data_IF_082222370219
#
_entry.id   IF_082222370219
#
_cell.length_a   1.000
_cell.length_b   1.000
_cell.length_c   1.000
_cell.angle_alpha   90.00
_cell.angle_beta   90.00
_cell.angle_gamma   90.00
#
_symmetry.space_group_name_H-M   'P 1'
#
loop_
_entity.id
_entity.type
_entity.pdbx_description
1 polymer ?
#
# COMPACT_ATOMS: atom_id res chain seq x y z
N UNK A 1 17.17 11.93 -11.45
CA UNK A 1 17.42 11.56 -9.89
C UNK A 1 16.60 12.60 -9.58
N UNK A 2 15.73 12.18 -8.55
CA UNK A 2 14.60 12.99 -7.91
C UNK A 2 14.95 12.29 -6.23
N UNK A 3 14.47 13.16 -5.62
CA UNK A 3 14.27 13.27 -4.15
C UNK A 3 12.96 12.77 -3.61
N UNK A 4 13.28 11.48 -3.18
CA UNK A 4 11.66 10.66 -2.48
C UNK A 4 11.97 10.50 -0.95
N UNK A 5 10.54 10.95 -0.33
CA UNK A 5 10.31 10.86 0.83
C UNK A 5 8.92 9.65 1.21
N UNK A 6 9.35 8.61 1.47
CA UNK A 6 8.70 7.54 2.14
C UNK A 6 7.79 7.92 3.39
N UNK A 7 7.10 8.15 3.35
CA UNK A 7 6.47 8.31 4.60
C UNK A 7 5.72 7.17 5.43
N UNK A 8 6.23 6.40 5.90
CA UNK A 8 6.02 5.37 6.86
C UNK A 8 6.74 4.43 6.76
N UNK A 9 7.53 3.61 7.86
CA UNK A 9 8.47 2.80 7.77
C UNK A 9 8.08 1.10 8.16
N UNK A 10 6.87 0.87 7.41
CA UNK A 10 6.12 -0.45 7.38
C UNK A 10 6.86 -0.97 5.97
N UNK A 11 6.41 -2.88 6.37
CA UNK A 11 7.12 -3.77 5.16
C UNK A 11 6.93 -2.79 3.57
N UNK A 12 6.02 -2.45 3.57
CA UNK A 12 5.80 -1.90 1.61
C UNK A 12 6.05 -0.55 1.91
N UNK A 13 6.35 0.57 2.86
CA UNK A 13 7.04 1.89 2.53
C UNK A 13 8.52 1.41 2.38
N UNK A 14 9.50 0.25 3.42
CA UNK A 14 10.83 -0.03 2.99
C UNK A 14 11.29 -0.74 2.02
N UNK A 15 10.19 -1.50 1.52
CA UNK A 15 10.13 -2.17 -0.11
C UNK A 15 10.24 -1.15 -1.25
N UNK A 16 9.52 -0.27 -0.92
CA UNK A 16 9.93 0.99 -2.13
C UNK A 16 10.12 1.46 -1.86
N UNK A 17 11.03 1.71 -0.27
CA UNK A 17 12.63 2.70 -0.34
C UNK A 17 13.49 1.98 -1.24
N UNK A 18 13.73 0.68 -1.33
CA UNK A 18 14.73 0.18 -1.60
C UNK A 18 14.57 -0.22 -2.79
N UNK A 19 13.79 -0.28 -3.46
CA UNK A 19 13.54 -0.17 -4.97
C UNK A 19 13.67 1.76 -5.64
N UNK A 20 12.91 2.41 -5.18
CA UNK A 20 13.83 3.61 -5.37
C UNK A 20 15.06 4.13 -5.45
N UNK A 21 15.35 4.21 -4.57
CA UNK A 21 17.06 3.62 -3.91
C UNK A 21 17.83 3.18 -5.30
N UNK A 22 17.87 1.68 -5.23
CA UNK A 22 17.99 0.80 -6.54
C UNK A 22 17.99 1.28 -7.85
N UNK A 23 17.07 1.89 -7.71
CA UNK A 23 16.62 3.62 -9.33
C UNK A 23 17.71 4.34 -9.38
N UNK A 24 18.20 4.81 -8.50
CA UNK A 24 19.16 5.75 -8.53
C UNK A 24 18.65 7.12 -8.13
N UNK A 25 17.26 6.97 -6.96
CA UNK A 25 16.71 8.32 -6.12
C UNK A 25 17.56 8.65 -4.77
N UNK A 26 17.58 9.99 -4.87
CA UNK A 26 18.14 10.10 -3.47
C UNK A 26 16.71 9.84 -2.20
N UNK A 27 16.42 8.60 -1.22
CA UNK A 27 15.23 8.15 -0.77
C UNK A 27 15.67 8.82 0.76
N UNK A 28 14.52 9.12 1.47
CA UNK A 28 14.44 9.02 2.73
C UNK A 28 13.17 8.31 3.38
N UNK A 29 13.21 7.82 4.53
CA UNK A 29 11.95 7.36 5.44
C UNK A 29 11.91 7.84 6.03
N UNK A 30 10.68 8.45 6.27
CA UNK A 30 10.26 8.92 7.92
C UNK A 30 8.92 8.02 8.51
N UNK A 31 9.03 8.07 9.50
CA UNK A 31 8.57 7.89 10.25
C UNK A 31 7.84 8.81 11.85
N UNK A 32 6.87 8.98 12.16
CA UNK A 32 6.44 9.50 13.31
C UNK A 32 6.96 8.86 14.69
N UNK A 33 7.26 7.56 14.99
CA UNK A 33 7.79 6.82 15.91
C UNK A 33 9.10 7.02 16.18
N UNK A 34 9.43 7.69 16.84
CA UNK A 34 11.23 7.75 17.43
C UNK A 34 11.78 6.68 17.74
N UNK A 35 10.96 5.88 18.39
CA UNK A 35 11.80 4.37 18.92
C UNK A 35 12.26 3.58 17.48
N UNK A 36 11.16 3.89 16.42
CA UNK A 36 11.31 3.05 14.92
C UNK A 36 12.17 3.52 14.54
N UNK A 37 12.70 5.16 14.54
CA UNK A 37 13.36 6.07 13.74
C UNK A 37 14.94 5.99 14.20
N UNK A 38 14.98 5.63 15.73
CA UNK A 38 16.16 5.32 16.05
C UNK A 38 17.05 3.87 16.29
N UNK A 39 15.98 2.92 16.29
CA UNK A 39 16.09 1.14 15.65
C UNK A 39 16.54 1.43 14.03
N UNK A 40 16.11 2.03 13.13
CA UNK A 40 16.43 1.72 12.06
C UNK A 40 17.43 2.55 11.42
N UNK A 41 17.76 3.51 11.82
CA UNK A 41 19.31 4.37 12.07
C UNK A 41 20.49 3.34 12.27
N UNK A 42 20.07 2.71 13.76
CA UNK A 42 21.01 1.89 14.25
C UNK A 42 21.29 0.06 13.65
N UNK A 43 20.17 -0.03 13.84
CA UNK A 43 20.21 -2.08 13.26
C UNK A 43 20.05 -1.86 12.02
N UNK A 44 19.90 -0.82 10.92
CA UNK A 44 19.81 -1.00 9.28
C UNK A 44 18.86 -1.98 9.08
N UNK A 45 17.41 -2.43 9.39
CA UNK A 45 16.34 -3.73 9.55
C UNK A 45 15.16 -3.62 10.51
N UNK A 46 14.46 -3.54 9.39
CA UNK A 46 13.08 -3.74 10.84
C UNK A 46 12.84 -5.43 11.08
N UNK A 47 13.59 -5.93 11.62
CA UNK A 47 13.08 -7.39 11.80
C UNK A 47 11.57 -7.63 11.99
N UNK A 48 11.07 -6.84 12.61
CA UNK A 48 9.48 -7.15 12.59
C UNK A 48 8.62 -7.34 11.50
N UNK A 49 8.99 -5.92 10.80
CA UNK A 49 8.43 -5.62 8.85
C UNK A 49 8.55 -6.44 8.05
N UNK A 50 10.03 -6.17 7.74
CA UNK A 50 10.73 -6.70 7.15
C UNK A 50 11.99 -7.71 7.93
N UNK A 51 12.17 -8.73 8.08
CA UNK A 51 13.07 -9.52 8.42
C UNK A 51 14.31 -10.04 7.63
N UNK A 52 15.34 -9.94 7.80
CA UNK A 52 16.66 -10.48 6.97
C UNK A 52 16.35 -9.35 5.44
N UNK A 53 15.94 -8.32 5.63
CA UNK A 53 16.44 -7.50 4.40
C UNK A 53 17.02 -5.78 5.15
N UNK A 54 18.32 -5.94 4.60
CA UNK A 54 19.12 -4.90 5.43
C UNK A 54 19.22 -3.43 4.21
N UNK A 55 18.45 -2.20 5.10
CA UNK A 55 18.75 -0.84 4.64
C UNK A 55 19.79 0.06 4.33
N UNK A 56 19.98 -0.02 3.15
CA UNK A 56 21.46 0.64 2.89
C UNK A 56 22.05 1.90 3.58
N UNK A 57 22.76 2.33 3.96
CA UNK A 57 23.48 3.61 4.25
C UNK A 57 23.19 5.09 3.70
N UNK A 58 22.75 4.67 2.26
CA UNK A 58 21.98 5.37 0.81
C UNK A 58 20.86 5.91 1.37
N UNK A 59 19.72 4.66 2.09
CA UNK A 59 18.84 5.35 2.81
C UNK A 59 18.77 6.22 3.99
N UNK A 60 18.31 7.83 3.65
CA UNK A 60 18.02 8.47 5.29
C UNK A 60 17.28 7.75 5.57
N UNK A 61 17.22 7.65 7.06
CA UNK A 61 16.06 7.58 8.39
C UNK A 61 15.93 8.46 9.11
N UNK A 62 14.37 9.59 9.31
CA UNK A 62 14.36 10.63 9.85
C UNK A 62 12.66 10.52 10.20
N UNK A 63 13.24 11.25 11.58
CA UNK A 63 11.53 12.54 12.07
C UNK A 63 11.14 13.39 12.23
N UNK A 64 12.16 14.14 11.37
CA UNK A 64 12.21 15.68 11.23
C UNK A 64 10.63 15.78 10.01
N UNK A 65 9.53 16.08 10.11
CA UNK A 65 8.40 16.38 9.39
C UNK A 65 8.86 17.24 8.40
N UNK A 66 9.47 19.03 8.66
CA UNK A 66 9.42 19.86 8.04
C UNK A 66 10.86 19.33 7.11
N UNK A 67 11.60 19.13 7.56
CA UNK A 67 12.36 18.84 6.36
C UNK A 67 12.73 17.73 5.33
N UNK A 68 11.90 16.36 6.09
CA UNK A 68 11.66 15.51 4.79
C UNK A 68 10.54 15.92 4.04
N UNK A 69 9.67 16.58 4.17
CA UNK A 69 8.41 17.21 3.56
C UNK A 69 9.07 18.11 2.42
N UNK A 70 9.31 19.15 3.07
CA UNK A 70 10.40 20.41 2.16
C UNK A 70 11.04 20.31 1.35
N UNK A 71 11.82 19.10 1.69
CA UNK A 71 12.99 18.66 0.74
C UNK A 71 12.64 17.52 -0.49
N UNK A 72 11.28 17.07 -0.46
CA UNK A 72 11.32 15.96 -1.77
C UNK A 72 10.39 16.16 -2.74
N UNK A 73 11.10 15.87 -3.86
CA UNK A 73 10.08 15.87 -5.01
C UNK A 73 8.99 15.19 -5.23
N UNK A 74 8.97 14.39 -5.02
CA UNK A 74 8.04 13.24 -4.53
C UNK A 74 7.54 12.72 -2.97
N UNK A 75 6.60 12.31 -2.27
CA UNK A 75 5.97 11.89 -1.35
C UNK A 75 5.15 10.37 -1.05
N UNK A 76 5.66 9.62 -0.81
CA UNK A 76 5.08 8.16 -1.18
C UNK A 76 4.09 8.19 0.38
N UNK A 77 3.50 8.42 0.24
CA UNK A 77 2.53 7.73 1.51
C UNK A 77 2.17 6.74 1.80
N UNK A 78 3.08 6.02 2.89
CA UNK A 78 2.74 3.96 2.83
C UNK A 78 2.66 3.68 4.37
N UNK A 79 1.21 4.60 5.22
CA UNK A 79 0.92 4.83 6.51
C UNK A 79 0.00 3.76 6.57
N UNK A 80 -0.29 3.11 7.72
CA UNK A 80 -1.64 2.41 7.62
C UNK A 80 -2.65 3.37 6.97
N UNK A 81 -3.80 2.45 6.74
CA UNK A 81 -4.96 3.47 6.35
C UNK A 81 -5.86 4.34 7.17
N UNK A 82 -6.15 3.37 8.50
CA UNK A 82 -6.42 4.39 9.98
C UNK A 82 -5.68 5.70 9.90
N UNK A 83 -4.49 5.67 9.67
CA UNK A 83 -3.74 6.86 9.69
C UNK A 83 -3.16 8.35 8.32
N UNK A 84 -4.02 7.66 7.64
CA UNK A 84 -3.85 8.60 5.98
C UNK A 84 -4.07 9.68 6.91
N UNK A 85 -5.54 10.22 6.98
CA UNK A 85 -5.91 11.68 7.53
C UNK A 85 -5.18 12.27 8.46
N UNK A 86 -4.72 11.56 9.23
CA UNK A 86 -3.96 12.22 11.04
C UNK A 86 -2.48 12.73 10.21
N UNK A 87 -2.16 11.84 9.70
CA UNK A 87 -0.76 12.46 8.58
C UNK A 87 -0.99 13.00 7.20
N UNK A 88 -1.66 13.56 6.75
CA UNK A 88 -2.01 13.92 5.75
C UNK A 88 -2.01 15.57 6.30
N UNK A 89 -3.40 15.46 7.72
CA UNK A 89 -3.34 17.16 8.11
C UNK A 89 -1.82 17.63 8.97
N UNK A 90 -1.14 16.30 9.18
CA UNK A 90 0.26 16.60 9.80
C UNK A 90 1.29 17.44 9.02
N UNK A 91 1.53 16.56 7.62
CA UNK A 91 2.14 17.52 6.60
C UNK A 91 2.13 18.43 5.80
N UNK A 92 0.62 18.46 5.85
CA UNK A 92 -0.26 19.52 4.84
C UNK A 92 0.49 21.10 5.28
N UNK A 93 0.40 21.24 6.47
CA UNK A 93 1.79 22.73 6.75
C UNK A 93 2.85 23.05 5.96
N UNK A 94 3.67 21.59 5.61
CA UNK A 94 4.98 21.81 4.96
C UNK A 94 4.85 21.55 3.27
N UNK A 95 3.94 20.79 3.14
CA UNK A 95 3.48 20.65 1.07
C UNK A 95 3.49 21.64 0.70
N UNK A 96 4.29 21.92 -0.71
CA UNK A 96 4.80 22.67 -1.78
C UNK A 96 3.44 22.79 -2.88
N UNK A 97 2.95 24.07 -2.98
CA UNK A 97 2.11 23.75 -3.92
C UNK A 97 2.49 22.85 -5.26
N UNK A 98 1.49 21.86 -5.73
CA UNK A 98 2.01 20.84 -6.52
C UNK A 98 3.03 19.96 -6.85
N UNK A 99 3.01 19.60 -5.45
CA UNK A 99 4.41 19.02 -4.78
C UNK A 99 3.01 17.05 -4.76
N UNK A 100 3.68 16.69 -5.51
CA UNK A 100 3.24 15.24 -6.07
C UNK A 100 3.09 14.09 -4.64
N UNK A 101 2.27 13.59 -4.32
CA UNK A 101 1.70 12.69 -3.31
C UNK A 101 1.28 11.14 -3.91
N UNK A 102 2.07 9.99 -3.62
CA UNK A 102 1.82 9.15 -4.19
C UNK A 102 1.30 8.06 -2.86
N UNK A 103 -0.47 7.98 -3.26
CA UNK A 103 -0.88 7.23 -1.62
C UNK A 103 -0.58 5.56 -2.34
N UNK A 104 0.17 4.17 -1.60
CA UNK A 104 0.18 3.67 -2.16
C UNK A 104 -0.19 1.94 -0.80
N UNK A 105 -0.98 3.35 0.27
CA UNK A 105 -1.69 2.45 0.93
C UNK A 105 -3.30 1.74 0.55
N UNK A 106 -3.81 0.96 1.25
CA UNK A 106 -4.80 0.08 0.12
C UNK A 106 -5.90 0.33 1.56
N UNK A 107 -7.04 0.73 1.09
CA UNK A 107 -8.38 1.01 1.99
C UNK A 107 -9.50 1.95 1.80
N UNK A 108 -10.31 1.80 2.61
CA UNK A 108 -11.29 3.31 2.80
C UNK A 108 -11.24 3.75 4.21
N UNK A 109 -11.41 5.37 4.42
CA UNK A 109 -11.64 5.58 5.57
C UNK A 109 -12.85 5.17 6.35
N UNK A 110 -13.19 4.79 7.47
CA UNK A 110 -14.02 4.44 8.40
C UNK A 110 -15.12 5.67 8.45
N UNK A 111 -16.56 5.60 8.65
CA UNK A 111 -17.64 6.50 8.54
C UNK A 111 -17.50 7.15 7.38
N UNK A 112 -16.66 8.13 6.41
CA UNK A 112 -16.86 8.62 5.78
C UNK A 112 -16.90 8.07 3.92
N UNK A 113 -15.92 6.74 4.24
CA UNK A 113 -16.02 5.68 3.00
C UNK A 113 -14.88 6.19 1.82
N UNK A 114 -14.53 7.54 2.12
CA UNK A 114 -13.34 7.97 1.45
C UNK A 114 -12.70 7.55 1.00
N UNK A 115 -12.15 7.01 -0.40
CA UNK A 115 -10.76 6.38 -0.88
C UNK A 115 -9.73 7.29 -0.24
N UNK A 116 -8.17 6.72 0.14
CA UNK A 116 -7.43 7.53 1.04
C UNK A 116 -6.80 8.70 -0.13
N UNK A 117 -6.83 8.51 -1.44
CA UNK A 117 -6.72 9.43 -2.23
C UNK A 117 -7.45 10.89 -2.51
N UNK A 118 -8.79 10.17 -1.69
CA UNK A 118 -9.74 11.92 -1.98
C UNK A 118 -9.35 11.94 -0.60
N UNK A 119 -8.71 11.50 0.49
CA UNK A 119 -8.51 12.13 2.23
C UNK A 119 -7.58 12.95 1.83
N UNK A 120 -6.48 12.40 0.83
CA UNK A 120 -5.21 13.48 0.76
C UNK A 120 -5.96 14.59 -0.23
N UNK A 121 -6.31 14.70 -0.86
CA UNK A 121 -7.14 15.59 -1.83
C UNK A 121 -7.73 16.85 -1.01
N UNK A 122 -8.88 15.93 -0.09
CA UNK A 122 -9.13 16.69 0.98
C UNK A 122 -8.66 17.59 2.64
N UNK A 123 -7.43 16.94 2.66
CA UNK A 123 -6.50 17.87 3.58
C UNK A 123 -5.31 18.41 2.83
N UNK A 124 -4.92 18.59 1.43
CA UNK A 124 -3.66 18.99 1.05
C UNK A 124 -4.11 19.02 -0.33
N UNK A 125 -5.44 19.92 -0.38
CA UNK A 125 -5.69 20.50 -1.60
C UNK A 125 -4.80 21.12 -2.86
N UNK A 126 -3.63 21.71 -2.76
CA UNK A 126 -2.29 21.99 -3.23
C UNK A 126 -2.03 21.19 -4.07
N UNK A 127 -2.03 19.58 -3.60
CA UNK A 127 -1.45 19.02 -3.94
C UNK A 127 -1.51 18.26 -5.41
N UNK A 128 -0.67 17.29 -5.93
CA UNK A 128 -0.76 16.29 -6.89
C UNK A 128 -1.25 15.26 -6.71
N UNK A 129 -1.90 14.27 -6.34
CA UNK A 129 -2.56 13.44 -6.11
C UNK A 129 -2.14 12.30 -6.75
N UNK A 130 -1.86 10.82 -6.75
CA UNK A 130 -1.23 10.06 -7.03
C UNK A 130 -1.90 8.65 -6.32
N UNK A 131 -1.78 7.52 -7.06
CA UNK A 131 -2.10 6.17 -6.38
C UNK A 131 -0.93 5.34 -6.69
N UNK A 132 -0.49 4.35 -6.12
CA UNK A 132 0.20 3.01 -7.09
C UNK A 132 -0.22 1.73 -6.40
N UNK A 133 -0.75 1.02 -7.18
CA UNK A 133 -1.37 -0.27 -6.97
C UNK A 133 -0.88 -1.48 -7.61
N UNK A 134 -1.43 -2.60 -7.51
CA UNK A 134 -1.12 -3.97 -7.93
C UNK A 134 -0.64 -4.92 -7.63
N UNK A 135 -0.59 -6.34 -7.81
CA UNK A 135 0.02 -7.11 -7.24
C UNK A 135 1.48 -7.08 -6.89
N UNK A 136 1.52 -6.97 -5.22
CA UNK A 136 2.80 -6.10 -5.17
C UNK A 136 3.03 -6.52 -3.78
N UNK A 137 3.93 -7.76 -3.02
CA UNK A 137 4.21 -8.26 -1.51
C UNK A 137 5.61 -7.63 -1.44
N UNK A 138 5.65 -6.65 -0.30
CA UNK A 138 6.54 -6.17 0.10
C UNK A 138 8.02 -6.96 0.19
N UNK A 139 7.59 -8.17 0.54
CA UNK A 139 8.85 -9.00 0.67
C UNK A 139 9.03 -9.53 -0.60
N UNK A 140 8.56 -9.83 -1.54
CA UNK A 140 9.22 -10.21 -3.26
C UNK A 140 9.54 -8.95 -3.36
N UNK A 141 9.27 -7.45 -3.46
CA UNK A 141 9.69 -5.98 -4.31
C UNK A 141 10.74 -5.85 -3.65
N UNK A 142 10.99 -6.01 -2.09
CA UNK A 142 12.42 -5.50 -1.26
C UNK A 142 13.66 -6.71 -1.71
N UNK A 143 13.07 -7.72 -2.74
CA UNK A 143 14.09 -8.99 -2.96
C UNK A 143 14.58 -8.42 -4.28
N UNK A 144 13.74 -7.96 -5.06
CA UNK A 144 13.79 -7.43 -6.36
C UNK A 144 13.30 -8.50 -7.10
N UNK A 145 12.54 -9.50 -6.64
CA UNK A 145 11.20 -10.24 -7.83
C UNK A 145 10.43 -9.40 -8.52
N UNK A 146 10.36 -9.68 -10.07
CA UNK A 146 9.76 -9.24 -10.70
C UNK A 146 8.06 -8.76 -10.32
N UNK A 147 7.95 -7.46 -10.48
CA UNK A 147 6.51 -7.28 -9.61
C UNK A 147 6.18 -6.33 -10.71
N UNK A 148 4.79 -5.80 -10.83
CA UNK A 148 3.85 -5.44 -12.10
C UNK A 148 3.16 -4.49 -11.10
N UNK A 149 2.83 -3.09 -11.15
CA UNK A 149 1.68 -2.10 -10.81
C UNK A 149 1.26 -1.12 -11.64
N UNK A 150 0.79 -0.51 -11.57
CA UNK A 150 -0.54 0.17 -12.19
C UNK A 150 -0.25 1.99 -11.25
N UNK A 151 0.11 3.00 -11.81
CA UNK A 151 0.29 4.26 -11.30
C UNK A 151 -1.04 4.86 -12.03
N UNK A 152 -2.25 5.56 -10.65
CA UNK A 152 -3.10 6.49 -11.57
C UNK A 152 -2.57 7.60 -10.88
N UNK A 153 -3.26 8.53 -11.74
CA UNK A 153 -3.30 10.09 -11.78
C UNK A 153 -4.11 10.52 -12.53
N UNK A 154 -4.77 12.05 -12.08
CA UNK A 154 -5.36 12.80 -13.19
C UNK A 154 -4.93 13.34 -14.04
N UNK A 155 -3.63 14.04 -14.31
CA UNK A 155 -2.79 14.37 -15.07
C UNK A 155 -1.79 12.97 -15.72
N UNK A 156 -1.84 13.11 -16.83
CA UNK A 156 -1.62 12.12 -17.53
C UNK A 156 0.38 12.71 -17.03
N UNK A 157 0.92 14.07 -17.50
CA UNK A 157 2.06 14.17 -17.00
C UNK A 157 2.63 13.27 -15.57
N UNK A 158 1.85 13.57 -14.97
CA UNK A 158 1.97 13.44 -13.38
C UNK A 158 2.04 11.68 -13.31
N UNK A 159 1.22 11.15 -14.21
CA UNK A 159 1.56 9.36 -14.04
C UNK A 159 2.90 8.93 -14.67
N UNK A 160 2.90 9.52 -16.35
CA UNK A 160 4.23 9.65 -16.38
C UNK A 160 5.56 9.47 -15.52
N UNK A 161 5.65 10.58 -15.27
CA UNK A 161 6.38 10.78 -14.55
C UNK A 161 6.81 10.30 -13.05
N UNK A 162 5.63 9.53 -12.47
CA UNK A 162 6.06 8.73 -11.59
C UNK A 162 5.65 7.38 -12.21
N UNK A 163 5.88 7.17 -13.20
CA UNK A 163 6.00 5.72 -13.78
C UNK A 163 7.42 5.63 -14.36
N UNK A 164 8.38 6.56 -14.71
CA UNK A 164 9.97 6.41 -14.62
C UNK A 164 10.61 6.85 -13.32
N UNK A 165 9.68 6.87 -12.56
CA UNK A 165 10.44 7.45 -10.62
C UNK A 165 10.23 5.32 -10.56
N UNK A 166 9.17 5.05 -10.34
CA UNK A 166 8.97 3.59 -9.98
C UNK A 166 9.63 2.76 -11.08
N UNK A 167 9.76 2.63 -12.49
CA UNK A 167 9.78 1.64 -13.36
C UNK A 167 11.77 1.18 -12.92
N UNK A 168 12.06 -0.35 -13.13
CA UNK A 168 13.20 -0.58 -13.20
C UNK A 168 13.05 -2.17 -14.23
N UNK A 169 13.74 -2.65 -14.10
CA UNK A 169 14.09 -3.93 -14.73
C UNK A 169 13.26 -5.05 -14.39
N UNK A 170 12.69 -4.90 -12.81
CA UNK A 170 12.50 -5.74 -11.59
C UNK A 170 10.99 -5.11 -11.70
N UNK A 171 10.94 -3.61 -11.89
CA UNK A 171 9.27 -3.27 -11.46
C UNK A 171 8.99 -2.52 -12.45
N UNK A 172 7.75 -2.97 -13.11
CA UNK A 172 7.03 -2.72 -14.24
C UNK A 172 5.81 -2.30 -13.81
N UNK A 173 5.68 -0.37 -14.40
CA UNK A 173 4.73 0.06 -14.20
C UNK A 173 4.03 0.86 -15.35
N UNK A 174 2.53 0.44 -15.19
CA UNK A 174 1.56 1.27 -16.27
C UNK A 174 0.92 2.52 -15.58
N UNK A 175 0.42 2.90 -16.82
CA UNK A 175 -0.52 3.95 -16.35
C UNK A 175 -2.08 4.54 -16.60
N UNK A 176 -2.69 4.67 -15.35
CA UNK A 176 -4.27 4.73 -15.82
C UNK A 176 -4.80 6.15 -15.35
N UNK A 177 -5.69 6.66 -15.97
CA UNK A 177 -6.42 7.67 -15.67
C UNK A 177 -7.72 7.25 -14.13
N UNK A 178 -7.82 6.50 -14.38
CA UNK A 178 -8.83 5.67 -13.14
C UNK A 178 -8.66 5.39 -11.92
N UNK A 179 -7.80 6.03 -11.23
CA UNK A 179 -7.54 6.47 -9.77
C UNK A 179 -8.62 6.11 -8.86
N UNK A 180 -10.03 5.94 -9.29
CA UNK A 180 -11.11 5.96 -8.05
C UNK A 180 -11.19 4.09 -8.16
N UNK A 181 -10.78 3.31 -9.79
CA UNK A 181 -11.14 2.00 -9.82
C UNK A 181 -9.95 1.29 -9.31
N UNK A 182 -8.66 2.05 -9.35
CA UNK A 182 -7.38 1.45 -8.60
C UNK A 182 -7.68 1.57 -7.11
N UNK A 183 -7.99 2.74 -6.62
CA UNK A 183 -7.83 2.94 -4.93
C UNK A 183 -9.50 1.61 -4.55
N UNK A 184 -10.47 1.58 -5.00
CA UNK A 184 -11.76 0.59 -4.92
C UNK A 184 -10.93 -0.82 -4.90
N UNK A 185 -10.67 -1.13 -5.98
CA UNK A 185 -9.80 -2.55 -6.41
C UNK A 185 -8.79 -3.15 -5.38
N UNK A 186 -7.81 -2.20 -4.70
CA UNK A 186 -6.76 -2.35 -3.66
C UNK A 186 -7.56 -2.15 -2.31
N UNK A 187 -8.84 -1.80 -1.92
CA UNK A 187 -9.36 -1.80 -0.83
C UNK A 187 -10.31 -3.07 -0.65
N UNK A 188 -11.09 -3.36 -1.24
CA UNK A 188 -11.87 -4.26 -1.55
C UNK A 188 -11.52 -5.54 -1.71
N UNK A 189 -10.80 -6.25 -2.14
CA UNK A 189 -9.63 -7.17 -2.36
C UNK A 189 -9.42 -8.00 -0.94
N UNK A 190 -9.39 -7.49 0.14
CA UNK A 190 -8.67 -7.70 1.19
C UNK A 190 -10.27 -8.53 2.43
N UNK A 191 -11.22 -7.82 1.69
CA UNK A 191 -12.55 -8.19 2.03
C UNK A 191 -12.53 -9.79 1.85
N UNK A 192 -12.31 -10.35 0.05
CA UNK A 192 -12.92 -11.36 -0.28
C UNK A 192 -11.32 -12.47 -0.05
N UNK A 193 -10.43 -11.95 0.24
CA UNK A 193 -8.82 -12.78 0.69
C UNK A 193 -9.20 -13.13 2.05
N UNK A 194 -10.16 -12.30 2.82
CA UNK A 194 -10.32 -13.07 4.58
C UNK A 194 -11.59 -14.02 3.83
N UNK A 195 -12.56 -14.25 3.02
CA UNK A 195 -13.20 -15.09 2.78
C UNK A 195 -12.82 -16.04 2.30
N UNK A 196 -11.92 -15.81 1.27
CA UNK A 196 -10.96 -17.35 0.21
C UNK A 196 -10.16 -17.88 1.75
N UNK A 197 -9.32 -17.30 2.92
CA UNK A 197 -8.80 -18.00 4.22
C UNK A 197 -9.87 -18.49 4.38
N UNK A 198 -11.31 -18.16 5.07
CA UNK A 198 -12.07 -18.92 5.82
C UNK A 198 -12.12 -20.22 4.77
N UNK A 199 -12.26 -19.95 3.55
CA UNK A 199 -13.10 -21.40 2.78
C UNK A 199 -11.81 -22.33 2.89
N UNK A 200 -10.71 -22.09 3.14
CA UNK A 200 -9.01 -22.87 3.01
C UNK A 200 -9.34 -23.59 4.27
N UNK A 201 -9.64 -22.53 5.55
CA UNK A 201 -9.47 -23.14 7.18
C UNK A 201 -10.34 -24.11 7.17
N UNK A 202 -12.05 -24.04 6.43
CA UNK A 202 -13.07 -25.00 6.09
C UNK A 202 -12.48 -26.62 5.60
N UNK A 203 -11.00 -26.14 4.72
CA UNK A 203 -11.17 -27.50 3.90
C UNK A 203 -11.49 -27.19 2.59
N UNK A 204 -12.06 -26.34 2.19
CA UNK A 204 -13.03 -26.41 0.63
C UNK A 204 -11.74 -26.62 -0.28
N UNK A 205 -11.58 -26.34 -1.37
CA UNK A 205 -10.75 -26.56 -2.23
C UNK A 205 -10.59 -26.09 -3.30
N UNK A 206 -9.56 -25.62 -4.19
CA UNK A 206 -9.40 -24.83 -5.23
C UNK A 206 -10.71 -24.22 -6.26
N UNK A 207 -11.36 -24.94 -6.17
CA UNK A 207 -12.54 -24.73 -7.27
C UNK A 207 -13.17 -23.85 -6.53
N UNK A 208 -13.44 -23.64 -4.95
CA UNK A 208 -14.14 -22.78 -4.06
C UNK A 208 -13.17 -21.46 -4.24
N UNK A 209 -11.99 -21.52 -4.09
CA UNK A 209 -11.05 -20.47 -4.31
C UNK A 209 -11.43 -19.71 -5.41
N UNK A 210 -10.98 -20.10 -6.75
CA UNK A 210 -11.68 -19.88 -8.02
C UNK A 210 -13.05 -19.11 -7.78
N UNK A 211 -14.20 -19.65 -7.30
CA UNK A 211 -15.67 -19.81 -7.49
C UNK A 211 -15.67 -18.14 -6.50
N UNK A 212 -14.82 -18.24 -5.48
CA UNK A 212 -15.06 -16.81 -4.58
C UNK A 212 -14.04 -15.87 -5.67
N UNK A 213 -13.05 -16.09 -5.96
CA UNK A 213 -12.21 -15.35 -6.37
C UNK A 213 -13.36 -14.36 -7.38
N UNK A 214 -13.48 -15.41 -8.52
CA UNK A 214 -14.32 -14.91 -9.66
C UNK A 214 -15.78 -14.03 -9.19
N UNK A 215 -16.52 -14.45 -8.35
CA UNK A 215 -17.49 -13.94 -7.85
C UNK A 215 -17.50 -12.56 -6.86
N UNK A 216 -15.97 -12.80 -6.42
CA UNK A 216 -15.85 -11.81 -5.30
C UNK A 216 -15.21 -10.67 -6.76
N UNK A 217 -14.60 -10.95 -7.59
CA UNK A 217 -14.09 -9.38 -8.57
C UNK A 217 -15.48 -9.16 -9.34
N UNK A 218 -16.62 -9.89 -9.72
CA UNK A 218 -17.49 -9.21 -9.90
C UNK A 218 -18.37 -8.12 -9.27
N UNK A 219 -18.11 -8.62 -8.23
CA UNK A 219 -18.97 -8.03 -6.85
C UNK A 219 -18.25 -6.38 -6.85
N UNK A 220 -17.08 -6.54 -6.45
CA UNK A 220 -16.08 -5.65 -6.84
C UNK A 220 -16.43 -4.38 -7.67
N UNK A 221 -15.91 -5.03 -8.85
CA UNK A 221 -17.05 -4.43 -10.12
C UNK A 221 -18.17 -3.64 -10.13
N UNK A 222 -18.66 -4.32 -9.41
CA UNK A 222 -20.50 -3.72 -9.81
C UNK A 222 -20.55 -2.35 -8.81
N UNK A 223 -19.73 -2.60 -7.51
CA UNK A 223 -19.83 -1.47 -6.80
C UNK A 223 -18.72 -0.31 -7.09
N UNK A 224 -18.13 -0.20 -7.80
CA UNK A 224 -16.90 0.62 -8.41
C UNK A 224 -17.70 1.38 -9.70
N UNK A 225 -18.26 0.02 -10.46
CA UNK A 225 -19.04 1.20 -11.31
C UNK A 225 -19.85 1.70 -11.40
N UNK A 226 -20.74 1.38 -9.86
CA UNK A 226 -21.74 2.59 -9.13
C UNK A 226 -21.39 3.37 -8.88
N UNK A 227 -19.54 3.46 -7.96
CA UNK A 227 -19.02 4.83 -8.00
C UNK A 227 -18.63 5.55 -8.64
N UNK A 228 -18.66 5.10 -10.21
CA UNK A 228 -18.01 6.06 -11.15
C UNK A 228 -16.88 5.66 -11.88
N UNK A 229 -16.34 4.26 -11.31
CA UNK A 229 -14.96 3.64 -11.91
C UNK A 229 -15.31 3.19 -13.39
N UNK A 230 -14.19 3.04 -14.01
CA UNK A 230 -13.80 1.88 -15.31
C UNK A 230 -13.98 0.68 -14.90
N UNK A 231 -14.80 -0.18 -15.30
CA UNK A 231 -14.83 -1.38 -15.14
C UNK A 231 -13.75 -2.00 -15.53
N UNK A 232 -12.86 -1.79 -16.28
CA UNK A 232 -11.88 -2.53 -17.61
C UNK A 232 -10.98 -2.09 -16.30
N UNK A 233 -10.70 -1.78 -15.22
CA UNK A 233 -9.65 -1.40 -13.89
C UNK A 233 -9.28 -2.47 -13.38
N UNK A 234 -10.98 -3.32 -13.59
CA UNK A 234 -11.04 -4.49 -12.16
C UNK A 234 -10.76 -5.97 -12.95
N UNK A 235 -10.52 -5.29 -14.00
CA UNK A 235 -9.56 -6.70 -14.98
C UNK A 235 -8.53 -6.72 -15.25
N UNK A 236 -7.75 -5.33 -14.45
CA UNK A 236 -6.04 -4.97 -14.69
C UNK A 236 -5.43 -5.77 -13.72
N UNK A 237 -4.54 -4.85 -13.41
CA UNK A 237 -3.44 -5.30 -12.23
C UNK A 237 -3.63 -4.77 -10.66
N UNK A 238 -4.70 -3.95 -10.77
CA UNK A 238 -5.49 -3.62 -9.59
C UNK A 238 -6.40 -3.90 -8.94
N UNK A 239 -7.43 -4.47 -9.99
CA UNK A 239 -8.34 -5.61 -9.92
C UNK A 239 -8.19 -6.92 -8.86
N UNK A 240 -8.50 -7.45 -10.67
CA UNK A 240 -7.81 -9.49 -10.69
C UNK A 240 -6.62 -9.94 -10.09
N UNK A 241 -5.63 -8.96 -10.36
CA UNK A 241 -4.03 -8.83 -10.26
C UNK A 241 -3.84 -9.01 -9.04
N UNK A 242 -4.60 -8.11 -8.44
CA UNK A 242 -4.07 -7.85 -6.75
C UNK A 242 -4.51 -8.57 -5.83
N UNK A 243 -6.07 -9.16 -6.27
CA UNK A 243 -6.98 -9.98 -6.11
C UNK A 243 -6.59 -11.25 -5.45
N UNK A 244 -5.89 -12.31 -6.92
CA UNK A 244 -5.85 -13.28 -6.93
C UNK A 244 -4.05 -13.71 -6.08
N UNK A 245 -3.10 -12.11 -6.37
CA UNK A 245 -2.14 -12.82 -5.26
C UNK A 245 -2.73 -12.82 -3.97
N UNK A 246 -3.36 -11.62 -3.63
CA UNK A 246 -3.66 -12.06 -1.84
C UNK A 246 -4.99 -12.64 -1.48
N UNK A 247 -5.70 -13.89 -2.42
CA UNK A 247 -6.36 -15.01 -2.14
C UNK A 247 -5.80 -15.92 -2.10
N UNK A 248 -3.86 -16.11 -2.82
CA UNK A 248 -3.44 -17.27 -3.25
C UNK A 248 -2.14 -17.36 -2.27
N UNK A 249 -1.61 -15.93 -1.53
CA UNK A 249 -0.47 -15.67 -1.25
C UNK A 249 -0.69 -16.36 0.46
N UNK A 250 0.40 -16.74 1.21
CA UNK A 250 0.65 -16.61 2.80
C UNK A 250 1.23 -15.44 2.91
N UNK A 251 1.59 -14.48 2.31
CA UNK A 251 1.89 -13.29 2.35
C UNK A 251 0.76 -11.87 3.25
N UNK A 252 -0.50 -13.09 2.83
CA UNK A 252 -1.63 -11.88 2.72
C UNK A 252 -2.37 -12.31 4.39
N UNK A 253 -2.21 -11.31 5.23
CA UNK A 253 -2.59 -10.88 6.34
C UNK A 253 -3.81 -11.58 6.74
N UNK A 254 -5.12 -10.70 5.81
CA UNK A 254 -6.05 -11.40 5.46
C UNK A 254 -6.38 -12.79 5.32
N UNK A 255 -5.64 -13.32 4.54
CA UNK A 255 -6.24 -14.43 3.59
C UNK A 255 -5.95 -15.21 5.33
N UNK A 256 -4.57 -15.47 6.12
CA UNK A 256 -4.47 -15.93 6.96
C UNK A 256 -5.12 -16.08 8.42
N UNK A 257 -5.70 -14.89 8.60
CA UNK A 257 -6.69 -14.41 9.74
C UNK A 257 -7.57 -15.35 9.06
N UNK A 258 -8.11 -15.28 8.19
CA UNK A 258 -9.59 -16.28 7.35
C UNK A 258 -9.30 -17.61 7.62
N UNK A 259 -8.06 -18.26 7.48
CA UNK A 259 -7.50 -19.58 7.62
C UNK A 259 -7.79 -19.62 9.03
N UNK A 260 -7.44 -18.90 10.16
CA UNK A 260 -7.47 -19.52 11.42
C UNK A 260 -9.04 -18.74 12.06
N UNK A 261 -9.75 -18.24 11.28
CA UNK A 261 -10.99 -18.39 11.08
C UNK A 261 -12.12 -19.27 11.27
N UNK A 262 -11.72 -19.80 9.68
CA UNK A 262 -12.31 -21.18 9.23
C UNK A 262 -11.62 -22.53 9.98
N UNK A 263 -10.80 -22.17 10.97
CA UNK A 263 -10.33 -23.55 11.83
C UNK A 263 -11.00 -23.11 13.31
N UNK A 264 -12.00 -22.03 13.69
CA UNK A 264 -12.73 -22.27 14.53
C UNK A 264 -11.81 -20.98 15.88
N UNK A 265 -10.90 -20.35 15.44
CA UNK A 265 -10.07 -19.78 16.56
C UNK A 265 -10.92 -18.31 16.41
N UNK A 266 -10.79 -17.50 17.85
CA UNK A 266 -11.47 -16.55 18.14
C UNK A 266 -10.50 -15.12 17.57
N UNK A 267 -11.55 -14.30 17.94
CA UNK A 267 -11.02 -12.79 17.75
C UNK A 267 -9.54 -12.37 18.48
N UNK A 268 -9.95 -12.69 19.42
CA UNK A 268 -9.12 -12.74 20.90
C UNK A 268 -7.33 -13.46 20.44
N UNK A 269 -8.11 -14.88 19.96
CA UNK A 269 -6.44 -15.17 19.41
C UNK A 269 -6.16 -14.88 17.94
N UNK A 270 -6.69 -13.84 16.91
CA UNK A 270 -6.02 -13.22 15.91
C UNK A 270 -5.08 -12.74 16.27
N UNK A 271 -5.84 -11.58 17.30
CA UNK A 271 -5.08 -10.27 17.78
C UNK A 271 -3.58 -10.71 18.43
N UNK A 272 -3.77 -11.90 19.06
CA UNK A 272 -2.10 -12.44 19.75
C UNK A 272 -1.44 -13.24 18.48
N UNK A 273 -2.40 -13.65 18.35
CA UNK A 273 -1.09 -14.28 16.85
C UNK A 273 -0.58 -14.09 15.41
N UNK A 274 -1.47 -12.57 15.17
CA UNK A 274 -1.72 -11.63 13.95
C UNK A 274 -1.52 -10.26 13.90
N UNK A 275 -0.89 -10.02 14.91
CA UNK A 275 -1.29 -8.39 15.46
C UNK A 275 -0.96 -7.13 14.33
N UNK A 276 -1.91 -6.31 14.04
CA UNK A 276 -2.32 -5.73 12.67
C UNK A 276 -1.75 -4.05 13.60
N UNK A 277 -0.86 -3.57 12.59
CA UNK A 277 -0.66 -2.42 12.82
C UNK A 277 -1.83 -1.29 13.18
N UNK A 278 -3.73 -1.79 13.09
CA UNK A 278 -4.60 -1.31 12.82
C UNK A 278 -5.05 -1.71 14.41
N UNK A 279 -4.48 -2.59 15.08
CA UNK A 279 -4.83 -3.27 16.65
C UNK A 279 -4.51 -2.06 17.61
N UNK A 280 -5.66 -1.65 18.52
CA UNK A 280 -5.31 -1.06 19.51
C UNK A 280 -3.86 -1.67 20.09
N UNK A 281 -3.22 -0.79 21.03
CA UNK A 281 -1.61 -1.05 21.60
C UNK A 281 -2.44 -1.68 22.32
N UNK A 282 -2.29 -2.67 23.29
CA UNK A 282 -2.74 -2.74 24.55
C UNK A 282 -1.43 -2.37 25.09
N UNK A 283 -1.93 -1.42 25.91
CA UNK A 283 -1.10 -0.27 26.79
C UNK A 283 -0.59 -1.40 27.91
#
# INVERSE_FOLDING_TARGET
MANVSVLGAGSWGLGLALLLNNNGHNVTVWSVLKDEVAMLQTEREHKRCLPGVKIPDSITVSGDTENVIGSADVLVLAVASPYTRSTAKMIAPFVKEGQIIVNVAKGVEEHTLLTLCQIVEEEIPCAKVAVLSGPSHAEEVSRGIPTTCVIGAHEKATAEYLQNIFMSDVFRVYTSPDMLGICIGGALKNVIALAAGIADGLGYGDNTKAALITRGNAEITRLGVAMGANPHTFAGLSGIGDLIVTCASMHSRNRRAGILIGKGYTKDCLLYTSPSPRDPKTS
#
